data_IF_242457033987
#
_entry.id   IF_242457033987
#
_cell.length_a   1.000
_cell.length_b   1.000
_cell.length_c   1.000
_cell.angle_alpha   90.00
_cell.angle_beta   90.00
_cell.angle_gamma   90.00
#
_symmetry.space_group_name_H-M   'P 1'
#
loop_
_entity.id
_entity.type
_entity.pdbx_description
1 polymer ?
#
# COMPACT_ATOMS: atom_id res chain seq x y z
N UNK A 1 -1.61 9.30 39.26
CA UNK A 1 -2.34 10.31 38.02
C UNK A 1 -3.32 10.08 37.52
N UNK A 2 -4.33 10.90 37.56
CA UNK A 2 -5.35 10.96 37.24
C UNK A 2 -5.56 10.58 35.91
N UNK A 3 -6.52 9.68 35.21
CA UNK A 3 -6.68 8.83 33.88
C UNK A 3 -7.26 9.81 33.05
N UNK A 4 -6.55 10.60 32.11
CA UNK A 4 -6.91 11.40 31.31
C UNK A 4 -7.80 10.84 29.98
N UNK A 5 -9.02 11.05 30.42
CA UNK A 5 -10.35 9.99 29.68
C UNK A 5 -10.10 10.74 28.00
N UNK A 6 -10.38 9.99 27.56
CA UNK A 6 -10.23 10.32 25.73
C UNK A 6 -11.14 11.24 25.40
N UNK A 7 -10.62 12.42 24.49
CA UNK A 7 -11.54 13.16 23.97
C UNK A 7 -12.41 12.56 22.90
N UNK A 8 -13.43 12.46 23.04
CA UNK A 8 -14.67 12.04 21.90
C UNK A 8 -14.83 12.88 20.26
N UNK A 9 -14.79 12.24 19.27
CA UNK A 9 -15.08 12.90 18.14
C UNK A 9 -16.46 12.31 17.94
N UNK A 10 -17.28 13.36 17.69
CA UNK A 10 -18.44 13.01 17.43
C UNK A 10 -19.11 12.23 15.68
N UNK A 11 -19.98 11.52 15.67
CA UNK A 11 -20.24 10.70 14.33
C UNK A 11 -20.42 11.95 13.00
N UNK A 12 -20.39 12.75 13.39
CA UNK A 12 -20.31 14.10 11.76
C UNK A 12 -19.14 14.65 12.42
N UNK A 13 -18.00 14.26 12.94
CA UNK A 13 -16.68 14.83 12.82
C UNK A 13 -16.47 14.55 11.56
N UNK A 14 -15.89 15.58 10.65
CA UNK A 14 -14.77 15.74 9.09
C UNK A 14 -13.90 14.28 9.01
N UNK A 15 -13.82 13.59 7.62
CA UNK A 15 -13.05 12.62 7.76
C UNK A 15 -11.43 13.01 8.29
N UNK A 16 -10.71 12.40 8.87
CA UNK A 16 -9.88 12.75 8.97
C UNK A 16 -7.90 12.99 8.02
N UNK A 17 -8.85 12.40 6.87
CA UNK A 17 -8.29 12.54 5.94
C UNK A 17 -7.94 14.11 5.34
N UNK A 18 -8.78 15.09 5.81
CA UNK A 18 -8.77 16.36 5.46
C UNK A 18 -7.83 17.08 6.18
N UNK A 19 -7.29 16.71 7.54
CA UNK A 19 -6.18 16.70 8.41
C UNK A 19 -6.84 16.93 10.08
N UNK A 20 -5.75 16.95 10.84
CA UNK A 20 -6.02 17.15 12.13
C UNK A 20 -5.74 18.67 12.81
N UNK A 21 -6.61 18.97 13.33
CA UNK A 21 -6.03 20.67 14.25
C UNK A 21 -3.98 20.82 14.25
N UNK A 22 -3.53 21.82 13.75
CA UNK A 22 -2.63 22.16 13.85
C UNK A 22 -2.16 23.00 15.98
N UNK A 23 -1.39 22.13 15.66
CA UNK A 23 -1.12 22.44 17.88
C UNK A 23 -1.39 21.50 18.68
N UNK A 24 -1.63 20.63 18.40
CA UNK A 24 -2.10 18.89 19.00
C UNK A 24 -0.64 18.78 19.29
N UNK A 25 -0.19 17.66 20.36
CA UNK A 25 0.49 17.33 20.83
C UNK A 25 1.10 16.31 20.54
N UNK A 26 2.55 15.93 20.17
CA UNK A 26 3.49 15.40 19.51
C UNK A 26 3.06 13.72 19.89
N UNK A 27 2.71 13.21 18.69
CA UNK A 27 2.45 11.58 18.58
C UNK A 27 1.07 11.46 19.32
N UNK A 28 0.59 12.10 19.00
CA UNK A 28 -1.37 12.31 19.59
C UNK A 28 -2.37 11.23 18.40
N UNK A 29 -2.83 10.46 18.83
CA UNK A 29 -3.30 9.33 18.06
C UNK A 29 -4.39 10.08 18.17
N UNK A 30 -5.75 10.42 16.78
CA UNK A 30 -7.18 10.49 15.89
C UNK A 30 -7.20 8.77 15.49
N UNK A 31 -8.67 8.47 15.97
CA UNK A 31 -9.11 7.13 15.33
C UNK A 31 -10.42 7.94 15.27
N UNK A 32 -10.80 7.31 14.32
CA UNK A 32 -12.53 7.38 13.70
C UNK A 32 -12.95 6.66 12.89
N UNK A 33 -14.32 6.32 13.19
CA UNK A 33 -15.00 5.40 12.29
C UNK A 33 -16.61 6.08 12.43
N UNK A 34 -17.57 5.14 11.41
CA UNK A 34 -18.53 6.22 11.01
C UNK A 34 -20.06 6.26 11.89
N UNK A 35 -19.32 5.80 12.93
CA UNK A 35 -20.38 6.16 14.48
C UNK A 35 -19.58 6.93 15.52
N UNK A 36 -18.55 7.93 15.05
CA UNK A 36 -17.63 8.97 15.44
C UNK A 36 -16.18 8.31 15.71
N UNK A 37 -15.21 8.78 17.23
CA UNK A 37 -13.98 8.42 17.46
C UNK A 37 -13.44 8.99 18.34
N UNK A 38 -11.94 8.61 18.59
CA UNK A 38 -11.76 9.74 19.85
C UNK A 38 -10.55 10.22 19.57
N UNK A 39 -9.83 10.74 20.67
CA UNK A 39 -8.53 11.23 20.18
C UNK A 39 -7.74 11.07 21.70
N UNK A 40 -6.51 10.89 21.40
CA UNK A 40 -5.70 9.84 23.01
C UNK A 40 -4.17 10.83 22.62
N UNK A 41 -3.93 10.86 23.81
CA UNK A 41 -2.04 11.18 23.99
C UNK A 41 -1.04 10.24 23.65
N UNK A 42 0.08 10.04 22.97
CA UNK A 42 1.08 8.66 23.76
C UNK A 42 0.75 8.33 25.11
N UNK A 43 1.05 7.47 25.46
CA UNK A 43 1.10 6.73 26.96
C UNK A 43 1.73 5.39 26.79
N UNK A 44 2.85 5.14 27.12
CA UNK A 44 3.06 3.44 27.48
C UNK A 44 2.15 2.43 28.08
N UNK A 45 1.84 1.53 26.70
CA UNK A 45 0.74 0.58 27.14
C UNK A 45 -0.67 0.63 26.77
N UNK A 46 -0.85 2.20 26.84
CA UNK A 46 -2.29 2.81 26.62
C UNK A 46 -2.55 2.24 25.31
N UNK A 47 -4.08 1.47 25.33
CA UNK A 47 -4.38 1.10 24.26
C UNK A 47 -6.09 1.73 23.69
N UNK A 48 -6.11 1.38 22.35
CA UNK A 48 -7.60 1.84 22.05
C UNK A 48 -7.78 0.54 21.30
N UNK A 49 -9.00 0.49 21.84
CA UNK A 49 -9.97 -0.78 20.77
C UNK A 49 -11.14 -0.34 20.13
N UNK A 50 -11.02 -1.32 18.77
CA UNK A 50 -12.27 -0.76 18.08
C UNK A 50 -12.76 -2.10 17.64
N UNK A 51 -14.19 -2.16 17.15
CA UNK A 51 -14.94 -2.76 17.33
C UNK A 51 -16.21 -2.84 17.31
N UNK A 52 -17.31 -3.93 16.62
CA UNK A 52 -19.14 -3.78 16.91
C UNK A 52 -19.59 -3.33 17.92
N UNK A 53 -18.83 -4.12 18.96
CA UNK A 53 -19.61 -3.56 20.16
C UNK A 53 -19.41 -2.82 21.23
N UNK A 54 -19.79 -1.21 20.96
CA UNK A 54 -19.92 0.07 21.61
C UNK A 54 -19.77 0.39 23.13
N UNK A 55 -20.33 -0.72 23.72
CA UNK A 55 -19.96 -0.83 25.16
C UNK A 55 -18.39 -1.61 25.61
N UNK A 56 -17.81 -2.55 25.00
CA UNK A 56 -16.76 -2.87 24.78
C UNK A 56 -15.51 -1.78 24.20
N UNK A 57 -15.76 -0.80 23.13
CA UNK A 57 -14.53 -0.71 22.71
C UNK A 57 -14.57 0.74 22.57
N UNK A 58 -13.66 1.38 22.22
CA UNK A 58 -13.35 2.89 22.68
C UNK A 58 -13.86 3.84 21.04
N UNK A 59 -13.95 2.83 20.08
CA UNK A 59 -13.92 3.61 18.25
C UNK A 59 -15.48 2.26 18.09
N UNK A 60 -16.60 2.37 17.43
CA UNK A 60 -17.21 1.23 17.52
C UNK A 60 -17.25 1.49 15.72
N UNK A 61 -17.21 0.48 15.37
CA UNK A 61 -16.52 -0.14 14.15
C UNK A 61 -17.78 -1.01 13.30
N UNK A 62 -19.01 -1.20 12.36
CA UNK A 62 -19.75 -1.95 12.12
C UNK A 62 -20.59 -2.44 13.03
N UNK A 63 -21.06 -1.68 13.98
CA UNK A 63 -22.24 -1.74 15.33
C UNK A 63 -23.15 -2.81 14.75
N UNK A 64 -23.79 -2.67 13.46
CA UNK A 64 -24.54 -3.40 12.74
C UNK A 64 -24.50 -4.67 12.08
N UNK A 65 -23.23 -5.11 11.86
CA UNK A 65 -22.37 -6.34 11.56
C UNK A 65 -22.14 -7.16 11.88
N UNK A 66 -22.84 -8.45 12.04
CA UNK A 66 -22.36 -9.46 12.94
C UNK A 66 -20.92 -10.16 12.43
N UNK A 67 -20.39 -10.11 11.08
CA UNK A 67 -19.07 -10.42 10.90
C UNK A 67 -18.48 -9.73 11.52
N UNK A 68 -18.38 -8.23 12.25
CA UNK A 68 -17.63 -7.77 12.66
C UNK A 68 -17.03 -8.10 13.97
N UNK A 69 -16.39 -8.01 14.75
CA UNK A 69 -15.69 -8.98 16.05
C UNK A 69 -16.27 -7.98 16.98
N UNK A 70 -16.72 -8.01 17.86
CA UNK A 70 -17.13 -7.26 19.08
C UNK A 70 -15.97 -6.44 19.41
N UNK A 71 -15.05 -6.83 19.54
CA UNK A 71 -13.55 -6.34 19.92
C UNK A 71 -12.32 -7.10 18.94
N UNK A 72 -12.83 -5.91 17.75
CA UNK A 72 -11.90 -6.15 16.26
C UNK A 72 -10.58 -6.51 16.25
N UNK A 73 -9.89 -5.05 17.10
CA UNK A 73 -8.61 -4.94 17.35
C UNK A 73 -8.32 -3.75 18.12
N UNK A 74 -6.57 -3.55 18.08
CA UNK A 74 -6.04 -2.47 19.29
C UNK A 74 -4.81 -1.92 18.43
N UNK A 75 -4.88 -0.39 18.61
CA UNK A 75 -3.85 0.32 18.48
C UNK A 75 -3.33 0.60 19.77
N UNK A 76 -2.17 -0.11 20.34
CA UNK A 76 -0.97 0.08 21.35
C UNK A 76 -0.12 1.21 21.52
N UNK A 77 0.20 2.26 22.29
CA UNK A 77 1.26 2.90 22.45
C UNK A 77 2.34 1.75 23.06
N UNK A 78 4.13 1.58 22.29
CA UNK A 78 4.78 1.03 23.08
C UNK A 78 6.06 1.90 22.30
N UNK A 79 6.60 2.19 23.16
CA UNK A 79 7.67 3.17 23.36
C UNK A 79 6.70 4.63 22.97
N UNK A 80 7.16 4.99 22.03
CA UNK A 80 7.08 6.40 21.32
C UNK A 80 6.21 6.37 20.37
N UNK A 81 5.57 5.01 19.84
CA UNK A 81 5.09 4.37 18.19
C UNK A 81 3.87 3.72 18.63
N UNK A 82 2.81 3.98 18.03
CA UNK A 82 1.34 3.55 18.05
C UNK A 82 1.54 2.07 16.75
N UNK A 83 0.86 1.16 17.51
CA UNK A 83 1.52 -0.39 17.11
C UNK A 83 -0.29 -0.39 17.04
N UNK A 84 -0.47 -1.43 15.73
CA UNK A 84 -2.02 -1.71 15.21
C UNK A 84 -1.80 -3.20 15.37
N UNK A 85 -3.01 -3.68 16.07
CA UNK A 85 -3.55 -5.59 15.91
C UNK A 85 -4.57 -5.83 15.70
N UNK A 86 -4.72 -6.74 15.32
CA UNK A 86 -6.46 -7.46 15.30
C UNK A 86 -6.28 -8.48 16.03
N UNK A 87 -7.74 -8.56 17.04
CA UNK A 87 -8.23 -9.73 17.63
C UNK A 87 -9.11 -10.24 16.73
N UNK A 88 -9.97 -9.61 15.99
CA UNK A 88 -11.01 -10.44 15.22
C UNK A 88 -10.73 -11.52 14.51
N UNK A 89 -12.22 -11.97 13.82
CA UNK A 89 -12.45 -13.36 13.39
C UNK A 89 -11.68 -12.88 11.63
N UNK A 90 -12.14 -12.02 11.23
CA UNK A 90 -11.78 -11.03 10.37
C UNK A 90 -10.57 -10.88 10.04
N UNK A 91 -9.81 -10.55 8.69
CA UNK A 91 -8.15 -9.74 9.00
C UNK A 91 -8.94 -7.91 8.88
N UNK A 92 -7.81 -7.16 9.51
CA UNK A 92 -7.79 -5.78 9.10
C UNK A 92 -6.77 -5.73 7.65
N UNK A 93 -7.37 -4.74 6.60
CA UNK A 93 -6.80 -4.53 5.45
C UNK A 93 -6.04 -3.06 5.89
N UNK A 94 -4.45 -2.73 5.79
CA UNK A 94 -4.13 -1.85 5.71
C UNK A 94 -3.96 -1.67 4.37
N UNK A 95 -3.14 -0.25 3.86
CA UNK A 95 -2.50 0.23 2.66
C UNK A 95 -1.28 -0.79 2.22
N UNK A 96 -1.39 -0.43 0.17
CA UNK A 96 -0.88 -1.39 -0.04
C UNK A 96 -1.31 -2.85 -0.11
N UNK A 97 -2.33 -3.06 0.20
CA UNK A 97 -3.25 -4.03 0.31
C UNK A 97 -2.78 -5.66 0.90
N UNK A 98 -2.25 -4.42 1.96
CA UNK A 98 -1.66 -5.69 3.23
C UNK A 98 -2.68 -6.45 4.43
N UNK A 99 -3.04 -7.70 4.56
CA UNK A 99 -3.81 -8.11 5.55
C UNK A 99 -2.75 -8.09 6.64
N UNK A 100 -3.62 -7.81 7.60
CA UNK A 100 -3.09 -8.16 9.21
C UNK A 100 -4.19 -9.16 10.12
N UNK A 101 -3.57 -10.36 10.18
CA UNK A 101 -4.33 -11.30 11.09
C UNK A 101 -4.39 -11.91 12.26
N UNK A 102 -5.29 -12.52 13.11
CA UNK A 102 -5.55 -12.61 14.25
C UNK A 102 -3.83 -12.72 15.53
N UNK A 103 -2.96 -13.68 14.52
CA UNK A 103 -1.88 -14.49 15.27
C UNK A 103 -0.59 -13.78 14.84
N UNK A 104 -1.18 -12.64 14.02
CA UNK A 104 0.25 -11.64 13.16
C UNK A 104 0.96 -10.99 14.43
N UNK A 105 2.38 -10.53 14.28
CA UNK A 105 2.74 -9.43 14.93
C UNK A 105 2.19 -8.04 14.92
N UNK A 106 1.99 -7.73 16.05
CA UNK A 106 1.59 -6.08 16.06
C UNK A 106 2.40 -5.02 14.90
N UNK A 107 1.69 -4.16 14.48
CA UNK A 107 2.81 -3.37 12.91
C UNK A 107 2.29 -1.97 13.67
N UNK A 108 3.86 -1.57 13.44
CA UNK A 108 3.97 -0.01 14.02
C UNK A 108 3.62 0.87 12.70
N UNK A 109 2.43 1.77 13.56
CA UNK A 109 1.94 2.44 12.63
C UNK A 109 2.77 4.04 11.84
N UNK A 110 2.91 4.56 10.82
CA UNK A 110 3.47 5.27 10.40
C UNK A 110 2.64 6.91 11.20
N UNK A 111 3.53 8.22 11.17
CA UNK A 111 3.02 9.40 11.27
C UNK A 111 2.23 9.47 9.52
N UNK A 112 1.21 10.57 9.94
CA UNK A 112 0.20 10.81 9.13
C UNK A 112 -0.94 10.17 8.99
N UNK A 113 -1.83 10.05 8.01
CA UNK A 113 -3.20 9.57 7.66
C UNK A 113 -3.18 8.09 7.50
N UNK A 114 -3.79 7.05 7.76
CA UNK A 114 -3.65 5.67 7.71
C UNK A 114 -5.15 5.11 7.36
N UNK A 115 -5.97 4.84 5.94
CA UNK A 115 -6.80 4.38 6.38
C UNK A 115 -6.98 2.66 6.48
N UNK A 116 -7.76 2.03 7.08
CA UNK A 116 -7.58 0.75 7.74
C UNK A 116 -9.52 0.24 7.65
N UNK A 117 -9.31 -1.06 6.54
CA UNK A 117 -10.11 -1.48 6.62
C UNK A 117 -11.12 -2.92 7.05
N UNK A 118 -12.01 -3.48 6.85
CA UNK A 118 -12.28 -4.49 7.71
C UNK A 118 -13.90 -5.14 6.63
N UNK A 119 -13.42 -6.21 5.95
CA UNK A 119 -14.84 -6.69 4.89
C UNK A 119 -15.32 -7.06 5.73
N UNK A 120 -16.80 -6.56 5.97
CA UNK A 120 -17.63 -7.10 6.65
C UNK A 120 -18.92 -8.05 5.94
N UNK A 121 -20.03 -8.08 5.95
CA UNK A 121 -20.93 -8.65 5.47
C UNK A 121 -21.62 -8.07 4.47
N UNK A 122 -22.02 -8.45 3.09
CA UNK A 122 -22.50 -8.12 1.86
C UNK A 122 -21.36 -7.43 1.15
N UNK A 123 -19.96 -8.06 1.03
CA UNK A 123 -19.00 -7.16 1.16
C UNK A 123 -18.46 -5.75 1.33
N UNK A 124 -19.79 -5.34 2.09
CA UNK A 124 -19.37 -3.59 3.00
C UNK A 124 -17.94 -3.58 3.38
N UNK A 125 -17.11 -2.96 3.31
CA UNK A 125 -16.13 -2.39 3.73
C UNK A 125 -16.57 -1.02 4.89
N UNK A 126 -15.90 -1.49 6.47
CA UNK A 126 -16.01 -0.84 7.68
C UNK A 126 -14.72 -0.39 7.26
N UNK A 127 -14.51 1.33 7.36
CA UNK A 127 -13.60 2.34 7.31
C UNK A 127 -13.09 2.34 8.63
N UNK A 128 -11.76 2.14 9.25
CA UNK A 128 -11.16 2.73 10.21
C UNK A 128 -10.21 4.12 10.34
N UNK A 129 -10.33 5.13 9.96
CA UNK A 129 -9.65 6.59 10.06
C UNK A 129 -8.34 6.55 11.21
N UNK A 130 -7.41 6.75 10.70
CA UNK A 130 -6.44 6.22 11.78
C UNK A 130 -5.41 7.55 11.54
N UNK A 131 -4.81 8.77 12.34
CA UNK A 131 -3.93 9.86 12.06
C UNK A 131 -3.07 9.99 13.33
N UNK A 132 -1.90 9.43 13.14
CA UNK A 132 -0.63 9.96 13.97
C UNK A 132 0.02 11.24 13.94
N UNK A 133 -0.12 12.16 14.86
CA UNK A 133 0.88 13.31 14.74
C UNK A 133 2.14 12.83 14.57
N UNK A 134 3.31 13.73 14.07
CA UNK A 134 4.52 13.48 13.73
C UNK A 134 4.70 14.31 15.47
N UNK A 135 5.72 13.62 15.83
CA UNK A 135 6.89 14.09 17.36
C UNK A 135 7.20 15.35 17.13
N UNK A 136 7.95 15.62 15.96
CA UNK A 136 8.89 16.63 15.36
C UNK A 136 7.63 17.49 14.08
N UNK A 137 7.03 18.62 15.10
CA UNK A 137 6.04 19.37 14.69
C UNK A 137 6.34 20.10 13.12
N UNK A 138 7.32 19.78 12.16
CA UNK A 138 8.18 19.64 10.89
C UNK A 138 7.00 19.23 10.10
N UNK A 139 5.38 19.49 9.75
CA UNK A 139 5.16 19.42 8.29
C UNK A 139 5.81 20.34 7.41
N UNK A 140 6.67 19.68 6.49
CA UNK A 140 6.67 20.83 5.36
C UNK A 140 6.06 21.95 5.20
N UNK A 141 6.31 23.24 4.76
CA UNK A 141 5.17 24.32 4.53
C UNK A 141 5.02 23.88 3.27
N UNK A 142 3.36 24.19 3.11
CA UNK A 142 2.60 24.20 1.66
C UNK A 142 3.38 25.37 0.88
N UNK A 143 4.01 25.08 -0.14
CA UNK A 143 4.55 25.67 -1.41
C UNK A 143 3.75 25.40 -2.45
N UNK A 144 2.92 26.51 -2.13
CA UNK A 144 1.62 26.37 -3.33
C UNK A 144 2.27 26.91 -5.07
N UNK A 145 3.39 26.96 -5.09
CA UNK A 145 4.16 27.39 -6.15
C UNK A 145 5.29 26.65 -6.25
N UNK A 146 5.77 25.99 -5.35
CA UNK A 146 6.57 24.32 -5.73
C UNK A 146 5.85 23.92 -7.57
N UNK A 147 7.08 23.52 -7.78
CA UNK A 147 6.80 22.95 -9.36
C UNK A 147 6.72 21.45 -8.35
N UNK A 148 6.14 20.65 -9.25
CA UNK A 148 5.27 19.13 -8.90
C UNK A 148 6.55 18.59 -9.57
N UNK A 149 7.38 17.77 -8.26
CA UNK A 149 8.52 17.07 -8.67
C UNK A 149 7.83 15.91 -9.54
N UNK A 150 8.65 15.77 -10.83
CA UNK A 150 8.57 14.88 -11.49
C UNK A 150 9.20 13.13 -11.26
N UNK A 151 8.52 12.34 -11.35
CA UNK A 151 8.36 10.87 -10.76
C UNK A 151 9.87 10.69 -11.20
N UNK A 152 10.40 9.40 -10.57
CA UNK A 152 11.75 9.10 -10.53
C UNK A 152 11.29 7.84 -11.68
N UNK A 153 11.59 8.60 -13.29
CA UNK A 153 11.68 7.30 -14.23
C UNK A 153 12.54 6.65 -14.26
N UNK A 154 12.45 5.71 -14.53
CA UNK A 154 14.16 4.83 -14.74
C UNK A 154 14.56 4.80 -16.32
N UNK A 155 15.56 4.53 -16.69
CA UNK A 155 15.77 4.80 -18.49
C UNK A 155 16.04 3.56 -18.85
N UNK A 156 15.23 3.10 -19.63
CA UNK A 156 15.19 2.33 -20.40
C UNK A 156 15.44 2.26 -22.27
N UNK A 157 16.37 1.30 -22.25
CA UNK A 157 16.88 1.39 -24.00
C UNK A 157 15.38 1.24 -24.83
N UNK A 158 15.40 1.61 -26.13
CA UNK A 158 14.27 0.70 -26.37
C UNK A 158 14.19 -0.55 -26.80
N UNK A 159 14.96 -1.00 -26.77
CA UNK A 159 14.91 -2.67 -26.74
C UNK A 159 14.09 -3.24 -25.51
N UNK A 160 14.65 -2.59 -24.11
CA UNK A 160 14.16 -2.91 -22.57
C UNK A 160 13.18 -2.57 -22.83
N UNK A 161 12.53 -1.38 -22.93
CA UNK A 161 11.32 -0.93 -23.20
C UNK A 161 10.43 -1.88 -23.75
N UNK A 162 10.80 -1.78 -24.89
CA UNK A 162 9.23 -3.02 -26.04
C UNK A 162 9.42 -4.15 -25.46
N UNK A 163 10.43 -5.22 -24.77
CA UNK A 163 10.50 -6.22 -24.11
C UNK A 163 9.85 -5.91 -22.84
N UNK A 164 9.89 -4.72 -21.87
CA UNK A 164 8.91 -5.02 -20.60
C UNK A 164 7.58 -4.42 -20.95
N UNK A 165 6.98 -3.66 -22.12
CA UNK A 165 5.94 -3.64 -22.15
C UNK A 165 5.21 -4.90 -22.57
N UNK A 166 6.02 -5.65 -23.64
CA UNK A 166 5.34 -6.92 -23.52
C UNK A 166 5.07 -7.89 -22.72
N UNK A 167 6.47 -7.91 -21.63
CA UNK A 167 5.81 -8.69 -19.99
C UNK A 167 4.87 -7.95 -19.27
N UNK A 168 4.87 -6.85 -19.68
CA UNK A 168 4.16 -6.16 -18.68
C UNK A 168 2.40 -5.54 -19.27
N UNK A 169 2.21 -6.67 -20.51
CA UNK A 169 0.88 -6.24 -21.10
C UNK A 169 -0.45 -6.06 -20.76
N UNK A 170 -0.21 -7.42 -19.62
CA UNK A 170 -1.62 -7.73 -18.79
C UNK A 170 -2.41 -6.59 -17.57
N UNK A 171 -0.71 -5.83 -17.28
CA UNK A 171 -0.85 -5.09 -16.47
C UNK A 171 -1.13 -3.64 -16.88
N UNK A 172 -0.41 -3.36 -18.35
CA UNK A 172 -0.76 -2.15 -18.75
C UNK A 172 -2.73 -2.15 -19.44
N UNK A 173 -2.75 -3.34 -19.70
CA UNK A 173 -4.68 -3.38 -20.05
C UNK A 173 -5.51 -3.89 -19.17
N UNK A 174 -4.74 -2.91 -17.55
CA UNK A 174 -5.89 -2.91 -16.57
C UNK A 174 -6.53 -4.70 -16.12
N UNK A 175 -6.11 -5.57 -16.58
CA UNK A 175 -7.10 -6.92 -15.86
C UNK A 175 -6.71 -6.49 -14.80
N UNK A 176 -7.71 -7.16 -14.33
CA UNK A 176 -8.79 -7.48 -13.02
C UNK A 176 -7.09 -8.23 -11.81
N UNK A 177 -6.64 -9.11 -12.26
CA UNK A 177 -5.60 -10.13 -11.78
C UNK A 177 -4.51 -10.14 -12.83
N UNK A 178 -3.68 -9.47 -13.40
CA UNK A 178 -2.65 -9.44 -14.01
C UNK A 178 -1.79 -10.10 -13.34
N UNK A 179 -1.24 -10.92 -14.11
CA UNK A 179 -0.06 -12.10 -14.01
C UNK A 179 1.24 -11.87 -15.49
N UNK A 180 2.47 -11.51 -14.88
CA UNK A 180 3.42 -11.36 -15.83
C UNK A 180 3.33 -12.31 -17.09
N UNK A 181 3.31 -12.06 -18.71
CA UNK A 181 3.60 -12.82 -19.51
C UNK A 181 4.79 -13.94 -19.46
N UNK A 182 4.91 -15.31 -19.91
CA UNK A 182 6.00 -15.82 -19.76
C UNK A 182 7.42 -15.57 -20.59
N UNK A 183 8.09 -15.63 -20.30
CA UNK A 183 9.70 -15.60 -21.41
C UNK A 183 9.20 -15.85 -22.92
N UNK A 184 8.70 -17.27 -22.76
CA UNK A 184 8.14 -17.52 -23.83
C UNK A 184 7.03 -17.04 -24.88
N UNK A 185 5.88 -16.93 -24.24
CA UNK A 185 5.14 -15.80 -25.03
C UNK A 185 5.85 -14.58 -25.05
N UNK A 186 6.17 -14.10 -24.45
CA UNK A 186 7.10 -12.88 -24.67
C UNK A 186 8.11 -12.91 -25.98
N UNK A 187 9.02 -13.91 -26.07
CA UNK A 187 9.40 -14.12 -27.46
C UNK A 187 8.70 -14.50 -28.76
N UNK A 188 7.33 -14.97 -28.18
CA UNK A 188 6.54 -15.70 -29.67
C UNK A 188 5.95 -14.10 -29.76
N UNK A 189 5.66 -12.84 -28.93
CA UNK A 189 4.71 -11.55 -29.45
C UNK A 189 5.94 -10.69 -30.30
N UNK A 190 7.59 -10.80 -29.68
CA UNK A 190 8.35 -10.36 -30.14
C UNK A 190 8.90 -10.77 -31.12
N UNK A 191 8.64 -11.79 -31.64
CA UNK A 191 8.77 -12.38 -32.81
C UNK A 191 7.37 -12.05 -34.08
N UNK A 192 6.03 -11.74 -33.92
CA UNK A 192 5.41 -11.57 -34.37
C UNK A 192 5.43 -10.19 -34.82
N UNK A 193 5.86 -9.00 -33.63
CA UNK A 193 6.45 -7.20 -34.45
C UNK A 193 7.68 -7.07 -34.94
N UNK A 194 8.53 -8.24 -34.57
CA UNK A 194 9.88 -8.20 -35.14
C UNK A 194 10.74 -9.50 -35.27
N UNK A 195 10.34 -9.87 -36.46
CA UNK A 195 11.13 -11.17 -37.10
C UNK A 195 12.71 -11.09 -36.70
N UNK A 196 13.22 -10.23 -37.18
CA UNK A 196 14.23 -9.96 -37.94
C UNK A 196 15.14 -10.09 -36.80
N UNK A 197 14.78 -9.81 -35.58
CA UNK A 197 15.36 -9.86 -34.41
C UNK A 197 15.80 -11.29 -33.41
N UNK A 198 15.14 -12.11 -33.80
CA UNK A 198 14.89 -13.82 -33.20
C UNK A 198 14.88 -13.93 -32.80
N UNK A 199 14.17 -13.43 -31.61
CA UNK A 199 13.72 -13.41 -30.30
C UNK A 199 13.43 -14.84 -29.58
N UNK A 200 14.33 -15.64 -28.48
CA UNK A 200 14.14 -16.79 -27.56
C UNK A 200 13.88 -16.04 -26.30
N UNK A 201 13.34 -17.11 -25.54
CA UNK A 201 13.39 -17.26 -24.20
C UNK A 201 14.74 -16.94 -23.17
N UNK A 202 15.62 -17.00 -23.92
CA UNK A 202 16.79 -16.97 -22.94
C UNK A 202 17.20 -15.67 -23.11
N UNK A 203 17.21 -14.69 -24.12
CA UNK A 203 17.34 -13.15 -24.72
C UNK A 203 16.43 -12.46 -23.90
N UNK A 204 15.14 -12.92 -23.89
CA UNK A 204 14.01 -11.89 -23.23
C UNK A 204 14.64 -12.22 -21.53
N UNK A 205 14.88 -13.41 -20.73
CA UNK A 205 15.39 -13.24 -19.57
C UNK A 205 16.58 -11.91 -19.55
N UNK A 206 17.46 -12.26 -20.33
CA UNK A 206 18.54 -11.73 -19.99
C UNK A 206 18.48 -10.34 -20.11
N UNK A 207 17.87 -9.98 -20.90
CA UNK A 207 17.67 -8.51 -20.91
C UNK A 207 16.42 -8.05 -19.77
N UNK A 208 15.57 -8.82 -19.07
CA UNK A 208 15.02 -8.44 -18.13
C UNK A 208 15.55 -8.70 -16.89
N UNK A 209 16.41 -9.46 -16.47
CA UNK A 209 17.55 -9.73 -15.72
C UNK A 209 18.60 -8.26 -15.62
N UNK A 210 18.73 -7.94 -16.81
CA UNK A 210 19.85 -6.58 -16.63
C UNK A 210 18.82 -5.31 -16.55
N UNK A 211 17.78 -5.43 -16.79
CA UNK A 211 17.20 -4.36 -16.16
C UNK A 211 17.10 -4.23 -14.57
N UNK A 212 16.66 -5.62 -14.01
CA UNK A 212 16.47 -5.66 -12.87
C UNK A 212 17.79 -5.32 -11.84
N UNK A 213 18.46 -6.20 -12.60
CA UNK A 213 19.72 -5.78 -11.79
C UNK A 213 20.43 -4.50 -12.03
N UNK A 214 20.21 -3.34 -12.68
CA UNK A 214 20.46 -1.98 -12.79
C UNK A 214 19.75 -1.26 -11.57
N UNK A 215 17.47 -1.47 -12.06
CA UNK A 215 17.48 -1.11 -10.74
C UNK A 215 17.53 -1.50 -9.28
N UNK A 216 17.90 -2.31 -8.95
CA UNK A 216 18.44 -3.07 -7.73
C UNK A 216 19.69 -2.07 -7.13
N UNK A 217 20.58 -1.94 -7.90
CA UNK A 217 22.11 -1.37 -7.92
C UNK A 217 21.79 0.39 -7.63
N UNK A 218 20.11 0.65 -7.85
CA UNK A 218 19.61 1.95 -7.59
C UNK A 218 18.99 2.01 -6.60
N UNK A 219 19.07 1.19 -5.77
CA UNK A 219 18.12 1.15 -4.38
C UNK A 219 16.48 0.78 -4.91
N UNK A 220 16.20 0.12 -5.13
CA UNK A 220 14.98 -0.68 -5.88
C UNK A 220 14.71 -2.07 -4.95
N UNK A 221 13.94 -1.86 -3.81
CA UNK A 221 14.13 -3.15 -3.12
C UNK A 221 13.19 -4.28 -3.66
N UNK A 222 13.00 -6.21 -3.80
CA UNK A 222 12.34 -6.69 -3.57
C UNK A 222 12.45 -7.51 -5.03
N UNK A 223 13.65 -7.03 -5.80
CA UNK A 223 13.99 -7.65 -6.93
C UNK A 223 14.78 -8.53 -7.02
N UNK A 224 15.44 -8.80 -6.16
CA UNK A 224 16.13 -10.08 -6.09
C UNK A 224 15.51 -11.88 -5.04
N UNK A 225 16.38 -12.61 -5.49
CA UNK A 225 15.71 -13.95 -4.80
C UNK A 225 15.88 -14.03 -3.51
N UNK A 226 17.26 -13.40 -2.48
CA UNK A 226 17.59 -13.07 -1.59
C UNK A 226 16.56 -12.06 -0.61
N UNK A 227 15.92 -11.25 -1.34
CA UNK A 227 15.34 -10.02 -0.94
C UNK A 227 13.67 -10.36 -0.84
N UNK A 228 13.21 -11.52 -1.53
CA UNK A 228 11.85 -11.93 -1.91
C UNK A 228 11.45 -13.47 -1.44
N UNK A 229 12.68 -14.14 -0.95
CA UNK A 229 12.31 -15.10 -0.26
C UNK A 229 11.50 -16.67 -1.26
N UNK A 230 11.96 -17.70 -1.06
CA UNK A 230 10.98 -18.72 -1.69
C UNK A 230 9.41 -18.95 -1.06
N UNK A 231 8.65 -19.25 -2.27
CA UNK A 231 8.95 -19.49 -3.21
C UNK A 231 8.86 -18.24 -3.92
N UNK A 232 9.59 -17.88 -5.13
CA UNK A 232 9.99 -16.97 -5.76
C UNK A 232 8.50 -16.72 -6.83
N UNK A 233 8.24 -17.55 -7.72
CA UNK A 233 6.80 -17.78 -8.47
C UNK A 233 7.74 -16.47 -9.80
N UNK A 234 6.42 -15.88 -9.60
CA UNK A 234 6.62 -14.86 -10.85
C UNK A 234 7.06 -13.41 -10.17
N UNK A 235 6.86 -13.40 -8.82
CA UNK A 235 7.19 -12.29 -7.88
C UNK A 235 8.02 -11.62 -8.23
N UNK A 236 9.35 -11.56 -9.15
CA UNK A 236 10.51 -10.89 -9.09
C UNK A 236 10.19 -9.94 -10.46
N UNK A 237 9.20 -10.63 -11.01
CA UNK A 237 8.60 -10.14 -12.51
C UNK A 237 7.31 -8.88 -12.31
N UNK A 238 6.73 -9.36 -11.32
CA UNK A 238 5.49 -8.56 -10.93
C UNK A 238 5.87 -7.16 -9.96
N UNK A 239 6.94 -7.47 -9.06
CA UNK A 239 7.69 -6.46 -8.50
C UNK A 239 7.88 -5.17 -9.44
N UNK A 240 9.21 -5.91 -10.48
CA UNK A 240 9.48 -4.91 -11.26
C UNK A 240 8.58 -4.14 -12.22
N UNK A 241 7.30 -4.96 -12.77
CA UNK A 241 6.51 -4.12 -13.57
C UNK A 241 5.94 -3.31 -12.37
N UNK A 242 5.76 -3.46 -11.49
CA UNK A 242 5.02 -2.61 -10.17
C UNK A 242 5.60 -1.46 -9.95
N UNK A 243 7.07 -1.41 -9.69
CA UNK A 243 7.69 -0.29 -9.57
C UNK A 243 7.43 0.55 -11.05
N UNK A 244 7.80 -0.51 -12.39
CA UNK A 244 8.27 0.77 -13.64
C UNK A 244 7.15 1.27 -13.98
N UNK A 245 6.01 0.74 -13.57
CA UNK A 245 4.49 1.71 -13.49
C UNK A 245 4.80 2.78 -12.16
N UNK A 246 4.80 2.57 -10.95
CA UNK A 246 4.34 3.79 -9.71
C UNK A 246 5.76 4.79 -10.18
N UNK A 247 6.71 4.29 -11.10
CA UNK A 247 7.70 4.95 -11.54
C UNK A 247 7.33 6.21 -12.07
N UNK A 248 6.08 6.04 -13.27
CA UNK A 248 5.81 6.09 -14.89
C UNK A 248 6.50 6.15 -15.30
N UNK A 249 7.42 5.04 -14.95
CA UNK A 249 8.47 4.39 -16.39
C UNK A 249 7.88 3.92 -17.35
N UNK A 250 6.67 2.75 -17.14
CA UNK A 250 6.15 2.44 -17.47
C UNK A 250 4.46 2.64 -18.06
N UNK A 251 3.68 2.69 -19.00
CA UNK A 251 2.43 3.64 -18.53
C UNK A 251 1.84 3.02 -20.03
N UNK A 252 0.09 3.01 -19.84
CA UNK A 252 -0.76 2.35 -20.66
C UNK A 252 -0.32 2.85 -22.28
N UNK A 253 -0.08 3.93 -22.42
CA UNK A 253 0.02 4.49 -23.82
C UNK A 253 1.43 3.69 -24.62
N UNK A 254 2.13 2.98 -24.14
CA UNK A 254 3.36 2.59 -24.17
C UNK A 254 3.55 1.26 -25.12
N UNK A 255 2.00 0.26 -24.65
CA UNK A 255 1.12 -0.34 -25.21
C UNK A 255 1.60 -0.29 -27.51
N UNK A 256 1.63 0.74 -27.57
CA UNK A 256 2.01 1.89 -29.41
C UNK A 256 3.32 0.95 -29.60
N UNK A 257 3.91 1.06 -28.71
CA UNK A 257 5.44 0.57 -29.25
C UNK A 257 4.86 -0.98 -30.02
N UNK A 258 4.35 -1.81 -29.54
CA UNK A 258 3.48 -3.14 -30.14
C UNK A 258 2.66 -2.82 -31.36
N UNK A 259 2.25 -1.82 -32.09
CA UNK A 259 1.52 -1.80 -32.64
C UNK A 259 2.60 -1.57 -34.08
N UNK A 260 2.20 -2.25 -35.09
CA UNK A 260 3.21 -2.15 -36.26
C UNK A 260 3.44 -0.86 -37.35
N UNK A 261 4.45 -0.22 -37.21
CA UNK A 261 4.69 0.86 -38.18
C UNK A 261 4.24 -0.23 -39.10
N UNK A 262 3.51 0.18 -40.00
CA UNK A 262 2.94 -0.55 -41.74
C UNK A 262 3.70 0.20 -42.45
#
# INVERSE_FOLDING_TARGET
>A
MPDERPNELPANHHSLALGVPAGVAPGMLHVLAATGGITVGPREGRTVLFGRSRPEVHVCLGEDDLRISREHGALTCRGDRWWISTRGRLPLRLPESRLLFRQDEPIPLRTGYTPLFVRGSHERLHLLEVHVQPRNGNRPPADHHAPTHPPRTWHLTSVEKRVVVVLAQRYLLHEVHPIPLSWRQVAAHLNEIRPAEDWNHKKVERVVAEVRNRLRGNGVPGLTREEVGEPIGNTLNHNLIRELMESTTLVPPDLRILDHDG
#
